data_IF_015878153476
#
_entry.id   IF_015878153476
#
_cell.length_a   1.000
_cell.length_b   1.000
_cell.length_c   1.000
_cell.angle_alpha   90.00
_cell.angle_beta   90.00
_cell.angle_gamma   90.00
#
_symmetry.space_group_name_H-M   'P 1'
#
loop_
_entity.id
_entity.type
_entity.pdbx_description
1 polymer ?
#
# COMPACT_ATOMS: atom_id res chain seq x y z
N UNK A 1 16.79 1.77 -9.88
CA UNK A 1 15.67 2.25 -8.91
C UNK A 1 14.48 1.84 -8.61
N UNK A 2 13.69 2.00 -10.10
CA UNK A 2 12.34 1.48 -9.71
C UNK A 2 12.27 0.01 -8.93
N UNK A 3 13.12 -0.46 -9.51
CA UNK A 3 12.27 -2.13 -8.54
C UNK A 3 12.50 -2.50 -7.41
N UNK A 4 13.25 -2.10 -6.23
CA UNK A 4 13.76 -2.15 -4.99
C UNK A 4 12.31 -1.42 -4.68
N UNK A 5 12.05 -0.45 -5.01
CA UNK A 5 10.54 -0.24 -4.10
C UNK A 5 9.83 -1.11 -4.36
N UNK A 6 9.69 -1.82 -5.25
CA UNK A 6 8.63 -3.11 -5.24
C UNK A 6 8.56 -3.82 -4.40
N UNK A 7 10.07 -4.50 -4.27
CA UNK A 7 10.22 -5.87 -3.54
C UNK A 7 10.57 -5.81 -2.08
N UNK A 8 10.61 -4.34 -1.91
CA UNK A 8 10.22 -3.53 -0.24
C UNK A 8 9.21 -3.54 -0.22
N UNK A 9 7.68 -3.20 -0.91
CA UNK A 9 6.69 -2.76 -0.16
C UNK A 9 5.98 -4.50 -0.41
N UNK A 10 6.33 -5.33 -1.25
CA UNK A 10 6.09 -6.61 -1.09
C UNK A 10 6.74 -7.27 0.42
N UNK A 11 7.78 -7.22 0.71
CA UNK A 11 8.48 -7.89 1.99
C UNK A 11 7.73 -7.18 2.98
N UNK A 12 7.54 -5.59 3.03
CA UNK A 12 6.58 -4.85 4.28
C UNK A 12 5.06 -5.33 4.51
N UNK A 13 5.04 -5.86 2.79
CA UNK A 13 3.55 -6.79 3.01
C UNK A 13 3.07 -8.15 3.75
N UNK A 14 4.47 -8.55 3.25
CA UNK A 14 4.54 -10.29 4.16
C UNK A 14 4.56 -10.14 5.77
N UNK A 15 5.39 -9.14 6.22
CA UNK A 15 5.80 -8.76 7.49
C UNK A 15 4.04 -8.75 8.48
N UNK A 16 3.89 -7.46 7.44
CA UNK A 16 2.24 -6.96 7.87
C UNK A 16 1.37 -8.05 8.73
N UNK A 17 1.08 -9.00 7.34
CA UNK A 17 0.51 -9.82 8.15
C UNK A 17 0.83 -10.80 9.02
N UNK A 18 2.43 -10.71 9.24
CA UNK A 18 2.86 -11.94 10.64
C UNK A 18 3.76 -13.30 9.70
N UNK A 19 3.87 -12.66 8.32
CA UNK A 19 4.83 -13.76 7.83
C UNK A 19 5.86 -13.03 8.20
N UNK A 20 7.13 -14.39 7.72
CA UNK A 20 8.89 -14.71 8.14
C UNK A 20 9.04 -14.31 6.83
N UNK A 21 9.98 -13.28 6.59
CA UNK A 21 10.79 -12.35 5.28
C UNK A 21 12.02 -13.22 5.51
N UNK A 22 11.85 -14.09 4.24
CA UNK A 22 13.05 -14.75 3.91
C UNK A 22 14.19 -14.62 4.06
N UNK A 23 14.26 -13.16 4.14
CA UNK A 23 15.65 -12.03 4.77
C UNK A 23 15.01 -11.25 5.66
N UNK A 24 16.16 -10.64 6.44
CA UNK A 24 16.20 -9.68 7.53
C UNK A 24 15.81 -8.12 6.77
N UNK A 25 14.11 -7.90 6.90
CA UNK A 25 13.99 -6.93 6.24
C UNK A 25 14.78 -5.93 6.45
N UNK A 26 15.58 -5.20 5.25
CA UNK A 26 15.86 -3.96 5.21
C UNK A 26 15.59 -2.86 5.20
N UNK A 27 15.09 -2.66 6.04
CA UNK A 27 14.46 -1.02 6.13
C UNK A 27 14.79 0.02 6.07
N UNK A 28 15.10 0.46 4.51
CA UNK A 28 15.54 1.64 4.16
C UNK A 28 15.29 3.15 4.88
N UNK A 29 16.74 4.16 4.91
CA UNK A 29 16.02 5.27 4.99
C UNK A 29 14.59 5.76 4.42
N UNK A 30 13.61 6.37 4.75
CA UNK A 30 12.85 7.50 4.00
C UNK A 30 13.69 8.03 2.97
N UNK A 31 13.64 7.82 1.43
CA UNK A 31 14.47 8.63 0.38
C UNK A 31 13.26 9.60 -0.13
N UNK A 32 14.10 10.54 -0.70
CA UNK A 32 13.10 12.06 -0.39
C UNK A 32 11.88 12.00 -1.71
N UNK A 33 10.82 11.99 -0.99
CA UNK A 33 9.30 11.97 -1.23
C UNK A 33 9.00 12.88 -2.38
N UNK A 34 9.35 12.74 -2.97
CA UNK A 34 8.38 13.15 -4.35
C UNK A 34 7.23 13.05 -4.42
N UNK A 35 6.54 13.77 -5.44
CA UNK A 35 5.30 13.60 -5.57
C UNK A 35 4.71 12.69 -6.76
N UNK A 36 6.11 12.36 -7.09
CA UNK A 36 6.34 11.33 -8.09
C UNK A 36 6.02 9.90 -8.26
N UNK A 37 6.60 9.62 -6.63
CA UNK A 37 6.95 8.31 -6.13
C UNK A 37 5.23 7.98 -5.17
N UNK A 38 4.74 7.66 -5.56
CA UNK A 38 3.43 7.33 -5.34
C UNK A 38 3.82 5.60 -4.05
N UNK A 39 4.44 5.11 -4.85
CA UNK A 39 4.91 3.58 -3.87
C UNK A 39 5.55 4.11 -2.60
N UNK A 40 6.54 5.48 -2.43
CA UNK A 40 6.87 5.75 -1.20
C UNK A 40 6.08 6.05 -0.05
N UNK A 41 4.81 6.33 -0.62
CA UNK A 41 3.82 7.38 0.74
C UNK A 41 3.48 5.63 1.10
N UNK A 42 3.50 4.29 0.41
CA UNK A 42 2.68 3.21 0.92
C UNK A 42 3.88 2.85 1.84
N UNK A 43 5.12 2.50 1.32
CA UNK A 43 6.53 2.15 1.67
C UNK A 43 6.76 2.39 2.84
N UNK A 44 5.90 4.13 3.26
CA UNK A 44 6.16 4.64 4.36
C UNK A 44 5.09 4.54 5.37
N UNK A 45 3.90 4.35 5.19
CA UNK A 45 2.69 3.66 6.12
C UNK A 45 2.79 2.30 6.22
N UNK A 46 3.56 1.01 5.87
CA UNK A 46 3.61 0.35 6.41
C UNK A 46 5.19 0.10 7.32
N UNK A 47 5.75 0.77 7.12
CA UNK A 47 7.19 1.05 8.17
C UNK A 47 6.26 1.63 9.14
N UNK A 48 5.62 2.69 8.88
CA UNK A 48 4.93 3.29 10.66
C UNK A 48 4.36 2.35 11.10
N UNK A 49 3.90 1.49 10.84
CA UNK A 49 2.51 0.50 11.13
C UNK A 49 3.59 -0.20 12.22
N UNK A 50 4.51 -1.21 11.21
CA UNK A 50 5.47 -1.83 12.41
C UNK A 50 6.24 -1.17 13.38
N UNK A 51 6.72 -0.09 13.26
CA UNK A 51 7.01 0.71 14.20
C UNK A 51 6.15 1.22 15.22
N UNK A 52 5.04 0.96 15.19
CA UNK A 52 4.08 2.09 15.69
C UNK A 52 4.33 1.71 17.06
N UNK A 53 4.84 0.81 17.47
CA UNK A 53 5.21 0.47 18.89
C UNK A 53 6.05 1.42 19.34
N UNK A 54 7.15 2.22 18.82
CA UNK A 54 8.37 2.84 18.92
C UNK A 54 7.66 4.21 19.34
N UNK A 55 6.68 4.20 18.22
CA UNK A 55 6.04 5.87 18.22
C UNK A 55 5.25 6.28 19.23
N UNK A 56 4.98 7.44 19.41
CA UNK A 56 3.74 7.63 20.30
C UNK A 56 2.64 8.24 19.55
N UNK A 57 2.16 7.25 19.05
CA UNK A 57 0.73 7.42 18.49
C UNK A 57 -0.40 7.60 19.13
N UNK A 58 -1.17 8.18 19.24
CA UNK A 58 -2.53 8.11 20.38
C UNK A 58 -3.75 7.15 19.15
N UNK A 59 -4.26 6.19 19.97
CA UNK A 59 -5.14 5.40 19.63
C UNK A 59 -5.93 5.35 18.22
N UNK A 60 -6.13 7.05 17.40
CA UNK A 60 -7.15 6.98 16.73
C UNK A 60 -6.18 7.39 15.08
N UNK A 61 -5.11 7.80 16.10
CA UNK A 61 -3.56 7.78 14.32
C UNK A 61 -3.49 6.31 13.96
N UNK A 62 -3.24 5.11 15.18
CA UNK A 62 -2.61 3.99 14.84
C UNK A 62 -4.09 3.26 14.21
N UNK A 63 -5.11 3.64 14.65
CA UNK A 63 -6.73 2.96 14.05
C UNK A 63 -6.34 3.17 12.22
N UNK A 64 -6.40 4.98 12.26
CA UNK A 64 -6.02 5.22 10.69
C UNK A 64 -5.40 5.02 9.68
N UNK A 65 -4.13 4.35 10.37
CA UNK A 65 -2.87 4.13 9.74
C UNK A 65 -2.99 1.99 9.08
N UNK A 66 -3.23 1.81 10.03
CA UNK A 66 -4.20 0.20 10.08
C UNK A 66 -5.06 0.27 9.22
N UNK A 67 -6.12 0.93 8.68
CA UNK A 67 -6.77 1.18 7.80
C UNK A 67 -6.09 0.86 6.49
N UNK A 68 -5.25 2.17 6.24
CA UNK A 68 -4.48 2.53 5.39
C UNK A 68 -3.60 1.63 4.43
N UNK A 69 -2.89 0.76 5.76
CA UNK A 69 -1.98 -0.07 5.52
C UNK A 69 -2.57 -1.47 4.92
N UNK A 70 -3.95 -1.48 5.72
CA UNK A 70 -4.91 -2.71 5.04
C UNK A 70 -5.23 -2.59 3.43
N UNK A 71 -5.55 -1.14 3.55
CA UNK A 71 -5.69 -0.77 1.78
C UNK A 71 -4.71 -1.44 0.97
N UNK A 72 -3.65 -0.59 1.33
CA UNK A 72 -2.53 -0.80 0.58
C UNK A 72 -2.31 -2.22 0.23
N UNK A 73 -1.83 -3.15 1.32
CA UNK A 73 -1.38 -4.31 0.92
C UNK A 73 -2.37 -5.28 0.54
N UNK A 74 -4.18 -4.85 0.57
CA UNK A 74 -4.96 -5.68 -0.22
C UNK A 74 -5.23 -5.13 -1.26
N UNK A 75 -5.18 -4.03 -1.59
CA UNK A 75 -5.90 -3.43 -3.17
C UNK A 75 -4.94 -2.50 -3.73
N UNK A 76 -3.93 -2.10 -3.08
CA UNK A 76 -3.09 -1.50 -3.93
C UNK A 76 -1.87 -2.32 -4.40
N UNK A 77 -1.48 -3.19 -3.68
CA UNK A 77 0.00 -3.77 -4.13
C UNK A 77 -0.24 -4.91 -5.39
N UNK A 78 -0.99 -5.47 -5.35
CA UNK A 78 -1.93 -6.31 -6.77
C UNK A 78 -1.76 -5.63 -8.25
N UNK A 79 -2.60 -4.59 -8.44
CA UNK A 79 -1.93 -4.27 -9.85
C UNK A 79 -0.62 -3.29 -9.81
N UNK A 80 0.21 -3.31 -9.11
CA UNK A 80 1.49 -2.55 -8.89
C UNK A 80 2.38 -3.66 -9.21
N UNK A 81 2.15 -5.18 -9.09
CA UNK A 81 3.03 -6.24 -9.17
C UNK A 81 2.55 -6.39 -10.34
N UNK A 82 1.32 -6.96 -10.91
CA UNK A 82 1.19 -6.72 -12.27
C UNK A 82 1.11 -5.90 -13.18
N UNK A 83 1.57 -4.77 -13.17
CA UNK A 83 1.72 -3.76 -14.60
C UNK A 83 3.15 -4.10 -15.21
N UNK A 84 3.76 -5.33 -15.41
CA UNK A 84 4.66 -5.38 -16.02
C UNK A 84 4.50 -5.20 -17.42
N UNK A 85 3.62 -6.03 -18.21
CA UNK A 85 2.82 -5.44 -19.51
C UNK A 85 1.88 -4.45 -19.79
N UNK A 86 2.44 -3.37 -20.41
CA UNK A 86 1.21 -2.21 -20.40
C UNK A 86 0.18 -2.77 -21.24
N UNK A 87 0.18 -4.03 -22.38
CA UNK A 87 -0.69 -3.95 -23.32
C UNK A 87 -1.92 -4.67 -22.41
N UNK A 88 -1.56 -4.84 -21.12
CA UNK A 88 -2.77 -4.92 -19.93
C UNK A 88 -3.30 -4.29 -18.76
N UNK A 89 -2.74 -3.16 -19.12
CA UNK A 89 -2.89 -2.10 -18.42
C UNK A 89 -4.55 -1.34 -18.22
N UNK A 90 -5.24 -1.62 -18.98
CA UNK A 90 -6.58 -0.82 -19.38
C UNK A 90 -7.29 -2.21 -18.48
N UNK A 91 -7.06 -3.14 -18.98
CA UNK A 91 -7.54 -4.67 -18.02
C UNK A 91 -7.16 -4.49 -16.52
N UNK A 92 -6.60 -4.08 -16.39
CA UNK A 92 -5.95 -3.88 -14.56
C UNK A 92 -6.49 -2.67 -14.19
N UNK A 93 -6.50 -2.13 -14.91
CA UNK A 93 -7.18 -0.45 -13.98
C UNK A 93 -8.73 -1.30 -13.98
N UNK A 94 -9.32 -1.54 -14.57
CA UNK A 94 -10.99 -2.12 -14.38
C UNK A 94 -10.98 -3.04 -13.70
N UNK A 95 -9.70 -3.84 -13.07
CA UNK A 95 -9.92 -5.20 -12.48
C UNK A 95 -9.66 -4.10 -10.73
N UNK A 96 -8.79 -2.96 -10.98
CA UNK A 96 -8.49 -2.57 -9.77
C UNK A 96 -9.69 -1.29 -9.55
N UNK A 97 -10.23 -0.47 -10.19
CA UNK A 97 -11.65 -0.33 -9.58
C UNK A 97 -12.65 -1.34 -9.36
N UNK A 98 -13.21 -2.56 -9.83
CA UNK A 98 -13.80 -3.50 -8.78
C UNK A 98 -13.28 -4.35 -7.53
N UNK A 99 -12.34 -4.12 -7.90
CA UNK A 99 -11.32 -4.46 -6.36
C UNK A 99 -11.81 -3.33 -5.31
N UNK A 100 -11.49 -2.01 -5.58
CA UNK A 100 -12.07 -1.19 -5.24
C UNK A 100 -13.66 -0.90 -4.82
N UNK A 101 -14.33 -1.20 -5.79
CA UNK A 101 -15.85 -1.26 -5.46
C UNK A 101 -16.51 -2.22 -4.26
N UNK A 102 -15.93 -3.45 -4.30
CA UNK A 102 -15.78 -4.52 -3.66
C UNK A 102 -15.39 -4.41 -1.98
N UNK A 103 -14.02 -3.27 -2.29
CA UNK A 103 -13.78 -3.35 -0.70
C UNK A 103 -14.62 -2.40 0.17
N UNK A 104 -15.76 -1.08 -0.52
CA UNK A 104 -16.86 -0.76 0.34
C UNK A 104 -17.25 -1.58 1.68
N UNK A 105 -17.40 -3.35 1.25
CA UNK A 105 -17.47 -4.21 2.05
C UNK A 105 -16.73 -4.51 3.63
N UNK A 106 -15.63 -3.67 3.31
CA UNK A 106 -14.55 -3.57 4.64
C UNK A 106 -14.07 -2.37 5.07
N UNK A 107 -13.71 -1.36 3.94
CA UNK A 107 -13.94 0.08 4.55
C UNK A 107 -14.43 0.92 3.53
N UNK A 108 -15.51 1.06 3.44
CA UNK A 108 -16.32 2.29 2.91
C UNK A 108 -16.13 3.61 2.52
N UNK A 109 -15.38 4.31 3.44
CA UNK A 109 -14.45 5.57 3.63
C UNK A 109 -13.43 5.82 2.44
N UNK A 110 -12.64 4.53 3.05
CA UNK A 110 -11.46 4.85 2.25
C UNK A 110 -11.34 4.29 0.60
N UNK A 111 -12.51 3.39 0.21
CA UNK A 111 -13.01 3.08 -1.13
C UNK A 111 -13.55 4.24 -1.78
N UNK A 112 -14.61 4.87 -1.00
CA UNK A 112 -14.99 5.74 -1.55
C UNK A 112 -14.24 7.01 -1.90
N UNK A 113 -13.41 7.41 -1.31
CA UNK A 113 -12.23 8.53 -1.43
C UNK A 113 -11.29 7.77 -2.66
N UNK A 114 -10.87 6.53 -2.66
CA UNK A 114 -9.59 6.49 -3.29
C UNK A 114 -10.75 6.11 -5.55
N UNK A 115 -11.76 5.57 -5.04
CA UNK A 115 -12.75 5.91 -6.23
C UNK A 115 -13.05 7.59 -7.25
N UNK A 116 -13.52 8.33 -5.75
CA UNK A 116 -13.44 9.88 -6.09
C UNK A 116 -12.22 10.50 -6.98
N UNK A 117 -10.97 9.98 -6.52
CA UNK A 117 -9.59 10.33 -7.62
C UNK A 117 -9.92 9.85 -9.06
N UNK A 118 -10.68 9.05 -9.64
CA UNK A 118 -11.36 8.67 -10.76
C UNK A 118 -11.92 9.42 -11.27
N UNK A 119 -13.07 9.78 -10.49
CA UNK A 119 -14.27 10.73 -11.33
C UNK A 119 -14.22 11.78 -11.42
N UNK A 120 -12.57 12.27 -11.91
CA UNK A 120 -12.45 13.59 -12.59
C UNK A 120 -13.17 14.05 -13.94
#
# INVERSE_FOLDING_TARGET
MVRDDYRELIELSIVFFGGDAEQKVKIRLPDAMHQARCMARAIYSLNLSLFSSQLKLNTKDKEALLDVCLFIVTIYVKPWFQCILAVKAPYKDLGFLKSLKAYENVNESISKAALQKFSL
#
